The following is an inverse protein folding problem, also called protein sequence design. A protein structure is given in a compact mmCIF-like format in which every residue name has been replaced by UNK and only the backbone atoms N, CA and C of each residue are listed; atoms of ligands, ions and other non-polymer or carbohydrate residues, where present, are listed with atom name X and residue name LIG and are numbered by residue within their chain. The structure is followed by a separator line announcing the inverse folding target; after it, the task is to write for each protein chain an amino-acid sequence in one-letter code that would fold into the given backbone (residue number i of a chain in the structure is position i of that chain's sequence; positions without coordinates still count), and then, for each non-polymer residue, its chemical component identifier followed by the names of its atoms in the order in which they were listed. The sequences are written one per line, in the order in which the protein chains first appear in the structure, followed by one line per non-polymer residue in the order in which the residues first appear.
data_IF_063480397248
#
_entry.id   IF_063480397248
#
_cell.length_a   1.000
_cell.length_b   1.000
_cell.length_c   1.000
_cell.angle_alpha   90.00
_cell.angle_beta   90.00
_cell.angle_gamma   90.00
#
_symmetry.space_group_name_H-M   'P 1'
#
loop_
_entity.id
_entity.type
_entity.pdbx_description
1 polymer ?
#
# COMPACT_ATOMS: atom_id res chain seq x y z
N UNK A 1 12.87 -35.78 8.03
CA UNK A 1 13.76 -35.64 7.18
C UNK A 1 14.42 -34.86 6.48
N UNK A 2 15.41 -33.96 6.48
CA UNK A 2 15.40 -32.86 5.82
C UNK A 2 16.66 -33.16 4.90
N UNK A 3 16.77 -32.78 3.57
CA UNK A 3 17.88 -33.21 2.75
C UNK A 3 18.12 -32.45 2.07
N UNK A 4 19.34 -31.64 2.14
CA UNK A 4 20.01 -30.34 1.16
C UNK A 4 20.96 -31.47 0.33
N UNK A 5 20.51 -31.23 -0.90
CA UNK A 5 21.37 -31.81 -2.43
C UNK A 5 22.28 -30.87 -2.48
N UNK A 6 22.25 -29.65 -2.65
CA UNK A 6 23.71 -28.78 -3.04
C UNK A 6 24.45 -28.24 -1.79
N UNK A 7 24.00 -28.87 -0.45
CA UNK A 7 24.78 -28.14 0.63
C UNK A 7 25.14 -30.03 1.02
N UNK A 8 24.88 -30.62 0.58
CA UNK A 8 25.24 -32.22 1.13
C UNK A 8 25.01 -32.65 2.59
N UNK A 9 23.70 -32.15 3.52
CA UNK A 9 23.15 -32.00 4.42
C UNK A 9 21.95 -33.09 4.40
N UNK A 10 22.14 -34.04 5.58
CA UNK A 10 21.28 -35.11 6.03
C UNK A 10 20.78 -34.88 7.22
N UNK A 11 19.58 -34.51 7.41
CA UNK A 11 19.50 -34.56 8.99
C UNK A 11 19.96 -35.65 9.91
N UNK A 12 19.70 -36.73 9.41
CA UNK A 12 19.74 -37.99 10.09
C UNK A 12 20.95 -38.49 10.03
N UNK A 13 21.95 -38.32 8.76
CA UNK A 13 23.04 -38.67 8.36
C UNK A 13 24.54 -38.03 8.90
N UNK A 14 23.90 -36.26 8.90
CA UNK A 14 24.84 -35.53 9.71
C UNK A 14 24.71 -35.00 10.94
N UNK A 15 24.54 -35.93 12.27
CA UNK A 15 24.87 -35.70 13.35
C UNK A 15 25.66 -36.04 14.11
N UNK A 16 26.91 -35.52 13.37
CA UNK A 16 28.46 -35.29 13.81
C UNK A 16 28.10 -34.00 14.21
N UNK A 17 29.63 -33.44 15.21
CA UNK A 17 29.52 -32.62 15.41
C UNK A 17 30.04 -31.48 14.27
N UNK A 18 31.16 -32.54 13.38
CA UNK A 18 31.31 -31.92 11.78
C UNK A 18 30.46 -31.17 11.15
N UNK A 19 29.32 -32.16 11.00
CA UNK A 19 28.31 -31.78 10.12
C UNK A 19 27.22 -30.65 10.75
N UNK A 20 27.09 -30.68 12.25
CA UNK A 20 26.35 -29.28 12.47
C UNK A 20 27.01 -27.85 12.70
N UNK A 21 28.67 -28.61 12.46
CA UNK A 21 29.57 -26.95 12.26
C UNK A 21 29.48 -26.52 11.27
N UNK A 22 29.23 -27.12 10.08
CA UNK A 22 29.19 -27.20 8.60
C UNK A 22 27.93 -26.29 8.57
N UNK A 23 27.18 -26.60 8.71
CA UNK A 23 25.69 -25.92 8.22
C UNK A 23 25.62 -24.37 9.03
N UNK A 24 26.10 -24.30 10.56
CA UNK A 24 26.45 -23.21 11.22
C UNK A 24 27.52 -22.09 10.40
N UNK A 25 28.78 -22.96 9.90
CA UNK A 25 29.32 -21.63 9.16
C UNK A 25 29.03 -21.53 8.07
N UNK A 26 28.22 -22.15 7.12
CA UNK A 26 27.45 -21.75 6.12
C UNK A 26 26.45 -20.81 6.07
N UNK A 27 26.29 -21.42 7.28
CA UNK A 27 24.41 -20.05 7.66
C UNK A 27 25.03 -18.94 7.91
N UNK A 28 26.13 -18.60 8.37
CA UNK A 28 26.91 -17.16 8.97
C UNK A 28 27.66 -16.79 7.59
N UNK A 29 28.40 -17.49 6.97
CA UNK A 29 28.73 -17.00 6.00
C UNK A 29 27.39 -16.48 4.53
N UNK A 30 26.94 -17.17 4.42
CA UNK A 30 25.50 -16.57 3.72
C UNK A 30 24.71 -15.30 4.41
N UNK A 31 24.85 -15.24 5.87
CA UNK A 31 24.45 -13.95 6.33
C UNK A 31 25.14 -13.27 6.10
N UNK A 32 26.40 -13.31 6.40
CA UNK A 32 27.47 -12.19 6.26
C UNK A 32 27.41 -11.71 4.37
N UNK A 33 27.12 -12.15 3.98
CA UNK A 33 27.07 -12.22 2.18
C UNK A 33 25.87 -11.29 1.73
N UNK A 34 24.64 -12.09 2.69
CA UNK A 34 23.74 -11.07 2.45
C UNK A 34 23.35 -9.68 2.86
N UNK A 35 24.25 -9.23 4.00
CA UNK A 35 24.77 -7.98 4.72
C UNK A 35 25.59 -7.12 3.88
N UNK A 36 26.46 -8.05 3.06
CA UNK A 36 27.63 -7.16 2.18
C UNK A 36 27.01 -6.85 1.04
N UNK A 37 26.02 -7.62 0.57
CA UNK A 37 25.17 -7.70 -0.71
C UNK A 37 23.84 -5.80 -0.72
N UNK A 38 23.58 -6.05 0.51
CA UNK A 38 22.47 -5.01 0.95
C UNK A 38 23.53 -3.61 1.38
N UNK A 39 24.68 -4.00 1.88
CA UNK A 39 25.49 -2.76 2.31
C UNK A 39 25.59 -2.42 0.68
N UNK A 40 26.39 -2.78 -0.77
CA UNK A 40 26.52 -2.28 -1.52
C UNK A 40 25.70 -2.03 -2.39
N UNK A 41 24.23 -2.47 -2.35
CA UNK A 41 23.34 -2.16 -3.21
C UNK A 41 22.40 -0.80 -2.57
N UNK A 42 22.74 -0.69 -0.97
CA UNK A 42 22.35 0.49 -0.80
C UNK A 42 23.19 2.04 -0.92
N UNK A 43 24.68 1.54 -0.90
CA UNK A 43 25.67 2.57 -1.38
C UNK A 43 25.22 3.01 -2.95
N UNK A 44 24.95 1.97 -3.65
CA UNK A 44 24.78 2.54 -5.27
C UNK A 44 23.23 3.17 -5.48
N UNK A 45 22.57 2.55 -4.56
CA UNK A 45 20.87 3.44 -4.56
C UNK A 45 21.54 4.60 -4.01
N UNK A 46 22.39 5.38 -2.94
CA UNK A 46 22.37 6.28 -2.57
C UNK A 46 23.74 7.49 -3.33
N UNK A 47 24.15 6.64 -4.66
CA UNK A 47 24.93 7.73 -5.76
C UNK A 47 24.23 7.95 -6.64
N UNK A 48 22.72 7.13 -7.09
CA UNK A 48 21.86 7.25 -7.84
C UNK A 48 21.23 8.33 -7.46
N UNK A 49 20.29 8.24 -5.78
CA UNK A 49 19.62 9.57 -5.41
C UNK A 49 20.14 10.59 -5.24
N UNK A 50 21.81 10.52 -4.90
CA UNK A 50 22.09 12.21 -5.10
C UNK A 50 22.74 12.92 -6.70
N UNK A 51 22.95 11.89 -7.68
CA UNK A 51 22.39 13.03 -8.98
C UNK A 51 21.22 12.60 -9.25
N UNK A 52 20.08 12.73 -8.72
CA UNK A 52 18.72 13.11 -9.26
C UNK A 52 17.86 11.63 -9.93
N UNK A 53 18.49 11.11 -10.00
CA UNK A 53 17.89 9.95 -10.63
C UNK A 53 16.83 9.32 -9.80
N UNK A 54 15.18 9.00 -10.34
CA UNK A 54 14.26 8.56 -10.13
C UNK A 54 14.59 6.66 -10.13
N UNK A 55 14.21 6.30 -9.06
CA UNK A 55 14.88 4.90 -8.76
C UNK A 55 13.59 3.64 -8.70
N UNK A 56 12.60 4.18 -8.47
CA UNK A 56 11.30 3.60 -8.00
C UNK A 56 10.96 2.61 -9.76
N UNK A 57 10.33 1.74 -9.39
CA UNK A 57 10.08 0.61 -10.22
C UNK A 57 8.44 1.14 -11.51
N UNK A 58 7.96 1.88 -10.53
CA UNK A 58 6.48 2.34 -11.16
C UNK A 58 6.58 3.99 -11.11
N UNK A 59 6.85 5.14 -11.95
CA UNK A 59 6.53 6.53 -11.85
C UNK A 59 5.18 6.58 -10.78
N UNK A 60 5.55 7.97 -10.58
CA UNK A 60 3.89 8.62 -9.75
C UNK A 60 2.89 9.42 -10.82
N UNK A 61 2.32 8.85 -10.69
CA UNK A 61 0.48 9.45 -10.97
C UNK A 61 0.76 10.79 -11.38
N UNK A 62 1.13 11.23 -13.27
CA UNK A 62 1.04 11.84 -13.30
C UNK A 62 2.45 12.65 -13.86
N UNK A 63 3.19 11.18 -14.29
CA UNK A 63 4.63 11.42 -14.75
C UNK A 63 4.72 10.02 -15.36
N UNK A 64 5.51 10.07 -16.40
CA UNK A 64 6.09 8.53 -17.04
C UNK A 64 7.70 8.46 -16.81
N UNK A 65 7.83 7.67 -17.34
CA UNK A 65 9.55 6.96 -17.36
C UNK A 65 9.77 7.82 -18.63
N UNK A 66 10.64 8.28 -18.74
CA UNK A 66 11.24 8.85 -19.83
C UNK A 66 11.70 7.26 -21.27
N UNK A 67 10.89 7.15 -22.29
CA UNK A 67 12.04 6.37 -23.09
C UNK A 67 13.36 6.35 -23.10
N UNK A 68 13.97 7.38 -23.44
CA UNK A 68 15.41 7.29 -22.94
C UNK A 68 16.08 7.20 -21.90
N UNK A 69 15.42 7.90 -20.73
CA UNK A 69 16.39 7.66 -19.89
C UNK A 69 15.13 7.26 -18.76
N UNK A 70 15.03 5.90 -18.30
CA UNK A 70 14.56 5.31 -17.06
C UNK A 70 14.51 5.52 -15.98
N UNK A 71 15.24 6.46 -15.84
CA UNK A 71 15.76 7.37 -14.01
C UNK A 71 15.40 8.89 -14.48
N UNK A 72 14.66 9.32 -15.58
CA UNK A 72 14.36 10.68 -15.49
C UNK A 72 12.55 10.26 -15.70
N UNK A 73 11.69 11.21 -14.99
CA UNK A 73 10.26 11.65 -15.43
C UNK A 73 9.94 12.61 -16.06
N UNK A 74 8.96 12.56 -16.90
CA UNK A 74 8.47 13.57 -18.18
C UNK A 74 7.05 13.24 -17.70
N UNK A 75 6.60 14.84 -17.62
CA UNK A 75 5.40 15.14 -17.33
C UNK A 75 4.44 14.14 -18.51
N UNK A 76 3.17 12.93 -17.46
CA UNK A 76 2.25 12.96 -18.48
C UNK A 76 0.98 14.06 -18.48
N UNK A 77 0.90 14.36 -19.84
CA UNK A 77 -0.40 15.68 -19.84
C UNK A 77 -1.67 15.29 -19.12
N UNK A 78 -2.26 14.25 -19.51
CA UNK A 78 -3.44 13.67 -19.21
C UNK A 78 -3.29 13.19 -17.61
N UNK A 79 -2.65 12.23 -16.98
CA UNK A 79 -2.66 12.31 -15.90
C UNK A 79 -2.05 13.77 -15.48
N UNK A 80 -1.17 14.21 -15.03
CA UNK A 80 -1.35 15.46 -14.48
C UNK A 80 -1.64 16.79 -14.78
N UNK A 81 -3.02 16.86 -15.53
CA UNK A 81 -4.43 17.83 -15.97
C UNK A 81 -4.94 17.09 -14.11
N UNK A 82 -5.53 15.54 -13.71
CA UNK A 82 -5.95 15.21 -12.14
C UNK A 82 -5.38 15.79 -11.35
N UNK A 83 -3.82 15.83 -11.48
CA UNK A 83 -3.12 15.47 -10.59
C UNK A 83 -3.53 17.57 -10.32
N UNK A 84 -3.21 18.27 -11.35
CA UNK A 84 -3.25 19.96 -10.96
C UNK A 84 -5.08 19.74 -10.28
N UNK A 85 -5.92 19.44 -10.70
CA UNK A 85 -7.41 19.32 -10.47
C UNK A 85 -7.68 18.97 -9.00
N UNK A 86 -6.84 17.95 -8.69
CA UNK A 86 -6.50 17.79 -7.10
C UNK A 86 -6.40 18.82 -6.42
N UNK A 87 -4.87 19.16 -6.21
CA UNK A 87 -4.01 20.44 -5.49
C UNK A 87 -4.82 21.93 -5.69
N UNK A 88 -5.89 21.77 -6.85
CA UNK A 88 -6.54 23.33 -6.82
C UNK A 88 -7.33 23.05 -5.90
N UNK A 89 -8.61 21.87 -5.64
CA UNK A 89 -9.49 21.90 -5.00
C UNK A 89 -9.03 21.53 -3.67
N UNK A 90 -8.03 21.32 -3.53
CA UNK A 90 -7.24 21.18 -1.90
C UNK A 90 -7.30 22.83 -1.58
N UNK A 91 -6.52 23.37 -2.70
CA UNK A 91 -6.19 24.76 -2.30
C UNK A 91 -7.89 25.53 -2.24
N UNK A 92 -8.57 25.50 -2.61
CA UNK A 92 -9.54 26.07 -2.62
C UNK A 92 -10.51 25.38 -1.54
N UNK A 93 -10.07 24.91 -0.36
CA UNK A 93 -10.35 24.14 0.88
C UNK A 93 -11.65 23.05 1.16
N UNK A 94 -11.52 22.02 -0.28
CA UNK A 94 -12.17 21.01 -0.10
C UNK A 94 -11.36 19.70 0.70
N UNK A 95 -12.12 19.19 1.01
CA UNK A 95 -11.50 18.31 2.02
C UNK A 95 -11.36 16.92 1.26
N UNK A 96 -10.18 16.14 1.81
CA UNK A 96 -9.84 15.19 0.77
C UNK A 96 -11.36 13.60 0.48
N UNK A 97 -11.94 13.95 1.34
CA UNK A 97 -13.49 13.14 1.17
C UNK A 97 -14.15 13.80 0.02
N UNK A 98 -14.17 15.17 0.07
CA UNK A 98 -14.86 15.59 -0.72
C UNK A 98 -14.58 15.44 -2.50
N UNK A 99 -12.90 15.38 -2.45
CA UNK A 99 -12.45 15.46 -3.84
C UNK A 99 -12.41 14.22 -3.84
N UNK A 100 -11.94 12.70 -3.11
CA UNK A 100 -12.23 11.37 -3.90
C UNK A 100 -13.80 11.30 -3.83
N UNK A 101 -14.89 11.67 -3.47
CA UNK A 101 -16.02 11.63 -3.88
C UNK A 101 -16.43 12.41 -5.29
N UNK A 102 -16.05 13.64 -5.50
CA UNK A 102 -16.01 14.03 -6.91
C UNK A 102 -15.34 13.49 -8.20
N UNK A 103 -14.06 12.94 -7.55
CA UNK A 103 -13.27 11.97 -8.96
C UNK A 103 -13.66 10.52 -8.61
N UNK A 104 -14.69 10.09 -7.93
CA UNK A 104 -15.25 8.89 -8.02
C UNK A 104 -16.83 8.71 -8.96
N UNK A 105 -17.52 10.53 -8.86
CA UNK A 105 -18.55 10.64 -9.18
C UNK A 105 -18.49 10.67 -10.41
N UNK A 106 -17.29 11.81 -10.62
CA UNK A 106 -16.97 11.92 -12.63
C UNK A 106 -16.01 11.23 -13.19
N UNK A 107 -16.12 9.51 -12.61
CA UNK A 107 -15.89 8.35 -13.30
C UNK A 107 -13.88 8.51 -13.33
N UNK A 108 -13.47 9.86 -13.04
CA UNK A 108 -11.85 9.99 -13.25
C UNK A 108 -11.29 8.10 -12.96
N UNK A 109 -10.32 7.84 -13.63
CA UNK A 109 -9.32 6.87 -13.81
C UNK A 109 -8.81 6.80 -12.37
N UNK A 110 -8.76 6.03 -11.71
CA UNK A 110 -8.00 5.65 -10.86
C UNK A 110 -5.95 5.81 -10.89
N UNK A 111 -5.49 6.02 -9.93
CA UNK A 111 -4.22 5.70 -10.54
C UNK A 111 -3.50 4.52 -11.08
N UNK A 112 -4.28 3.12 -10.01
CA UNK A 112 -4.07 2.19 -10.89
C UNK A 112 -4.71 1.62 -12.40
N UNK A 113 -5.84 1.81 -12.06
CA UNK A 113 -6.42 1.70 -13.47
C UNK A 113 -5.75 2.83 -14.75
N UNK A 114 -5.54 3.70 -14.34
CA UNK A 114 -4.83 4.72 -15.51
C UNK A 114 -2.93 3.97 -15.89
N UNK A 115 -3.00 3.30 -14.88
CA UNK A 115 -1.05 2.60 -14.94
C UNK A 115 -1.30 0.91 -16.14
N UNK A 116 -2.79 0.63 -15.73
CA UNK A 116 -2.62 -0.34 -16.19
C UNK A 116 -3.27 -0.18 -17.37
N UNK A 117 -4.17 0.61 -17.46
CA UNK A 117 -4.51 1.12 -19.06
C UNK A 117 -3.27 1.64 -19.68
N UNK A 118 -2.41 2.17 -19.71
CA UNK A 118 -0.81 2.34 -19.68
C UNK A 118 -0.26 0.88 -20.15
N UNK A 119 -0.73 -0.44 -19.87
CA UNK A 119 -0.19 -1.48 -20.00
C UNK A 119 1.01 -2.20 -19.14
N UNK A 120 0.76 -1.00 -18.02
CA UNK A 120 1.92 -1.57 -16.42
C UNK A 120 1.19 -2.53 -15.76
N UNK A 121 1.65 -3.42 -16.03
CA UNK A 121 1.24 -4.63 -14.72
C UNK A 121 1.71 -4.22 -13.38
N UNK A 122 0.30 -4.22 -12.50
CA UNK A 122 0.80 -4.02 -11.45
C UNK A 122 0.23 -5.15 -10.53
N UNK A 123 0.95 -5.85 -9.64
CA UNK A 123 0.77 -7.08 -9.07
C UNK A 123 -0.14 -7.05 -8.54
N UNK A 124 -1.33 -8.32 -8.25
CA UNK A 124 -2.31 -8.20 -7.42
C UNK A 124 -3.29 -7.52 -7.78
N UNK A 125 -4.41 -7.84 -8.89
CA UNK A 125 -5.40 -7.73 -9.21
C UNK A 125 -6.56 -8.60 -8.33
N UNK A 126 -7.37 -8.10 -7.21
CA UNK A 126 -8.26 -8.38 -6.75
C UNK A 126 -9.57 -7.61 -7.47
N UNK A 127 -10.07 -8.98 -8.71
CA UNK A 127 -11.18 -8.31 -9.59
C UNK A 127 -12.07 -7.93 -9.05
N UNK A 128 -12.41 -8.71 -7.72
CA UNK A 128 -13.81 -8.22 -7.13
C UNK A 128 -14.11 -7.20 -6.09
N UNK A 129 -12.84 -6.23 -6.41
CA UNK A 129 -12.83 -4.64 -5.42
C UNK A 129 -13.05 -3.56 -6.75
N UNK A 130 -13.89 -2.81 -7.04
CA UNK A 130 -13.65 -1.60 -7.53
C UNK A 130 -12.93 -0.46 -7.05
N UNK A 131 -12.25 -0.06 -8.06
CA UNK A 131 -11.10 0.72 -8.26
C UNK A 131 -11.74 2.24 -7.73
N UNK A 132 -11.99 2.68 -6.40
CA UNK A 132 -12.05 4.03 -6.25
C UNK A 132 -11.03 5.01 -5.89
N UNK A 133 -11.17 6.19 -6.05
CA UNK A 133 -9.99 6.72 -5.38
C UNK A 133 -10.61 7.44 -3.87
N UNK A 134 -9.09 7.00 -3.36
CA UNK A 134 -9.37 7.00 -1.43
C UNK A 134 -9.01 8.69 -0.78
N UNK A 135 -9.43 8.45 0.43
CA UNK A 135 -8.85 9.41 1.06
C UNK A 135 -7.23 9.40 1.53
N UNK A 136 -6.98 8.11 1.69
CA UNK A 136 -5.30 7.86 1.52
C UNK A 136 -4.70 8.31 0.62
N UNK A 137 -5.12 7.70 -0.55
CA UNK A 137 -4.61 7.95 -2.23
C UNK A 137 -4.59 9.81 -2.22
N UNK A 138 -5.20 10.72 -1.48
CA UNK A 138 -5.25 11.67 -2.19
C UNK A 138 -4.48 12.80 -1.39
N UNK A 139 -4.33 12.11 0.17
CA UNK A 139 -3.86 12.62 1.32
C UNK A 139 -1.85 11.90 0.82
N UNK A 140 -1.65 11.18 0.38
CA UNK A 140 -0.52 11.01 -0.27
C UNK A 140 -0.18 11.73 -1.33
N UNK A 141 -0.86 11.95 -2.29
CA UNK A 141 -0.44 12.95 -3.41
C UNK A 141 -0.12 14.15 -3.09
N UNK A 142 -0.84 14.67 -1.79
CA UNK A 142 -1.14 15.85 -1.31
C UNK A 142 0.11 16.10 -0.70
N UNK A 143 0.67 15.75 0.19
CA UNK A 143 2.39 15.52 0.53
C UNK A 143 3.18 15.35 -0.22
N UNK A 144 3.12 14.68 -1.43
CA UNK A 144 4.08 13.98 -2.13
C UNK A 144 5.06 15.19 -2.89
N UNK A 145 6.29 15.64 -2.33
CA UNK A 145 7.30 16.98 -3.31
C UNK A 145 7.75 16.43 -4.37
N UNK A 146 7.01 15.16 -4.79
CA UNK A 146 7.72 14.52 -6.40
C UNK A 146 6.92 15.60 -7.22
N UNK A 147 5.92 16.10 -6.73
CA UNK A 147 5.07 17.02 -7.72
C UNK A 147 5.42 18.76 -8.24
N UNK A 148 6.72 18.64 -6.72
CA UNK A 148 7.40 19.85 -7.17
C UNK A 148 8.76 19.76 -8.00
N UNK A 149 9.00 18.81 -8.64
CA UNK A 149 10.16 18.75 -9.35
C UNK A 149 11.50 17.91 -8.11
N UNK A 150 11.19 17.83 -6.92
CA UNK A 150 12.04 17.19 -5.95
C UNK A 150 11.80 15.76 -5.86
N UNK A 151 13.07 15.23 -5.82
CA UNK A 151 13.48 13.62 -5.95
C UNK A 151 13.54 13.30 -4.42
N UNK A 152 13.11 12.96 -2.95
CA UNK A 152 13.43 12.66 -1.82
C UNK A 152 13.99 11.16 -1.64
N UNK A 153 14.63 10.70 -1.02
CA UNK A 153 15.71 9.30 -0.82
C UNK A 153 15.68 9.10 0.63
N UNK A 154 15.80 8.28 0.77
CA UNK A 154 15.82 7.45 2.70
C UNK A 154 15.00 7.97 3.18
N UNK A 155 13.45 8.35 3.29
CA UNK A 155 13.01 8.79 4.23
C UNK A 155 12.41 7.82 5.08
N UNK A 156 12.77 6.06 4.90
CA UNK A 156 12.28 5.47 5.40
C UNK A 156 13.41 4.13 4.92
N UNK A 157 13.84 3.30 6.21
CA UNK A 157 15.04 2.15 6.02
C UNK A 157 13.90 0.63 6.77
N UNK A 158 14.59 -0.31 6.46
CA UNK A 158 13.94 -1.74 6.93
C UNK A 158 15.29 -1.60 8.31
N UNK A 159 14.52 -1.92 9.33
CA UNK A 159 15.03 -2.04 10.56
C UNK A 159 16.02 -3.06 10.96
N UNK A 160 15.84 -4.35 10.13
CA UNK A 160 17.26 -5.12 10.15
C UNK A 160 16.65 -5.58 8.84
N UNK A 161 18.09 -6.10 8.08
CA UNK A 161 17.90 -7.25 7.10
C UNK A 161 17.34 -8.40 7.64
N UNK A 162 16.33 -8.75 6.72
CA UNK A 162 15.53 -9.93 6.75
C UNK A 162 14.32 -9.69 7.76
N UNK A 163 14.02 -8.28 8.00
CA UNK A 163 12.71 -7.82 8.65
C UNK A 163 12.03 -6.94 7.69
N UNK A 164 10.46 -7.13 7.72
CA UNK A 164 9.23 -6.44 7.10
C UNK A 164 9.23 -5.12 7.85
N UNK A 165 9.83 -4.63 8.69
CA UNK A 165 9.23 -3.29 9.63
C UNK A 165 9.78 -2.21 9.14
N UNK A 166 9.44 -1.00 8.53
CA UNK A 166 10.16 -0.01 7.83
C UNK A 166 9.86 0.86 9.18
N UNK A 167 11.08 1.76 9.30
CA UNK A 167 11.05 2.56 10.58
C UNK A 167 11.36 4.09 10.18
N UNK A 168 11.19 5.07 10.24
CA UNK A 168 11.54 6.24 9.51
C UNK A 168 12.75 6.65 9.55
N UNK A 169 13.76 7.40 8.96
CA UNK A 169 14.88 8.12 9.64
C UNK A 169 14.55 9.30 9.33
N UNK A 170 16.05 9.85 10.31
CA UNK A 170 15.49 11.49 10.51
C UNK A 170 15.88 12.19 9.31
N UNK A 171 14.98 13.66 9.41
CA UNK A 171 14.92 14.59 8.31
C UNK A 171 16.81 14.93 8.03
N UNK A 172 18.04 14.96 8.63
CA UNK A 172 19.03 14.88 8.29
C UNK A 172 19.78 13.70 7.29
N UNK A 173 19.12 12.88 7.11
CA UNK A 173 19.66 11.45 6.65
C UNK A 173 18.90 11.61 5.64
N UNK A 174 18.19 11.99 5.33
CA UNK A 174 17.42 12.45 3.87
C UNK A 174 18.23 13.14 2.88
N UNK A 175 18.37 12.35 1.40
CA UNK A 175 19.29 12.68 -0.04
C UNK A 175 17.78 13.24 -0.81
N UNK A 176 17.93 15.13 -0.63
CA UNK A 176 16.66 15.88 -1.29
C UNK A 176 17.20 16.70 -2.45
N UNK A 177 16.80 16.44 -4.11
CA UNK A 177 17.66 16.81 -5.15
C UNK A 177 16.34 17.85 -5.44
N UNK A 178 16.36 19.17 -5.64
CA UNK A 178 15.85 19.56 -6.17
C UNK A 178 15.91 19.89 -7.70
N UNK A 179 14.45 20.37 -8.51
CA UNK A 179 14.93 20.53 -10.03
C UNK A 179 15.49 19.14 -10.49
N UNK A 180 14.97 17.72 -10.46
CA UNK A 180 15.81 16.37 -10.52
C UNK A 180 14.28 16.28 -11.88
N UNK A 181 13.35 17.11 -12.09
CA UNK A 181 12.65 16.93 -12.90
C UNK A 181 11.72 17.88 -12.91
N UNK A 182 10.86 18.33 -14.18
CA UNK A 182 9.76 19.36 -14.43
C UNK A 182 8.47 19.03 -13.32
N UNK A 183 8.60 19.87 -12.64
CA UNK A 183 6.97 19.97 -11.87
C UNK A 183 5.84 20.44 -12.47
N UNK A 184 4.59 19.63 -11.82
CA UNK A 184 3.65 19.60 -12.45
C UNK A 184 2.83 20.68 -11.67
N UNK A 185 2.93 21.22 -10.12
CA UNK A 185 2.55 22.06 -9.27
C UNK A 185 3.38 22.98 -9.07
N UNK A 186 3.20 24.15 -8.79
CA UNK A 186 4.16 25.54 -8.20
C UNK A 186 4.05 25.17 -6.56
N UNK A 187 4.59 25.67 -6.25
CA UNK A 187 5.50 25.63 -4.52
C UNK A 187 3.72 26.64 -4.15
N UNK A 188 3.80 27.68 -4.12
CA UNK A 188 2.23 28.32 -4.24
C UNK A 188 1.27 27.30 -3.29
N UNK A 189 0.74 26.47 -4.60
CA UNK A 189 0.30 25.88 -5.05
C UNK A 189 0.00 24.90 -3.74
N UNK A 190 1.18 24.16 -4.23
CA UNK A 190 1.59 23.18 -2.73
C UNK A 190 1.22 23.39 -1.22
N UNK A 191 2.28 24.78 -1.19
CA UNK A 191 1.47 25.52 0.10
C UNK A 191 0.51 25.77 0.55
N UNK A 192 -0.98 26.02 -0.59
CA UNK A 192 -2.27 26.75 0.28
C UNK A 192 -3.04 25.38 -0.16
N UNK A 193 -2.57 24.27 -0.81
CA UNK A 193 -3.19 22.98 -0.92
C UNK A 193 -3.26 22.31 0.70
N UNK A 194 -1.91 22.74 1.14
CA UNK A 194 -1.64 21.73 2.64
C UNK A 194 -1.72 22.97 3.85
N UNK A 195 -1.95 24.45 3.44
CA UNK A 195 -1.99 24.62 4.79
C UNK A 195 -3.74 24.26 5.82
N UNK A 196 -4.24 24.30 4.82
CA UNK A 196 -5.77 23.65 5.38
C UNK A 196 -5.77 22.17 5.69
N UNK A 197 -5.05 21.40 5.65
CA UNK A 197 -5.43 19.98 5.57
C UNK A 197 -4.33 19.49 6.72
N UNK A 198 -3.84 20.39 7.86
CA UNK A 198 -3.54 20.11 9.20
C UNK A 198 -3.93 19.71 10.30
N UNK A 199 -5.52 19.93 10.19
CA UNK A 199 -6.19 20.27 11.27
C UNK A 199 -6.54 18.62 11.63
N UNK A 200 -5.81 17.88 12.75
CA UNK A 200 -5.11 16.60 13.26
C UNK A 200 -6.43 16.04 14.40
N UNK A 201 -7.66 16.22 13.59
CA UNK A 201 -8.34 15.31 15.04
C UNK A 201 -7.68 13.93 15.12
N UNK A 202 -7.04 14.35 16.32
CA UNK A 202 -6.56 12.25 17.11
C UNK A 202 -8.11 11.72 16.92
N UNK A 203 -7.99 10.73 15.75
CA UNK A 203 -9.17 9.32 15.91
C UNK A 203 -8.92 8.70 17.07
N UNK A 204 -9.97 8.36 17.63
CA UNK A 204 -9.86 7.47 18.76
C UNK A 204 -10.12 6.51 18.27
N UNK A 205 -9.19 5.30 18.30
CA UNK A 205 -9.31 3.98 17.90
C UNK A 205 -10.65 3.32 18.61
N UNK A 206 -11.88 3.83 17.74
CA UNK A 206 -12.96 2.26 18.29
C UNK A 206 -12.20 1.07 18.41
N UNK A 207 -12.90 0.47 19.29
CA UNK A 207 -12.37 -1.08 19.84
C UNK A 207 -13.01 -2.02 18.42
N UNK A 208 -12.07 -2.70 17.74
CA UNK A 208 -12.69 -3.71 16.19
C UNK A 208 -13.56 -4.59 17.17
N UNK A 209 -14.94 -5.17 16.25
CA UNK A 209 -15.56 -6.07 16.68
C UNK A 209 -15.26 -7.37 16.54
N UNK A 210 -15.46 -8.17 16.91
CA UNK A 210 -14.86 -9.62 16.73
C UNK A 210 -14.90 -9.91 15.18
N UNK A 211 -16.11 -9.58 14.31
CA UNK A 211 -16.45 -10.33 12.91
C UNK A 211 -16.14 -9.28 11.79
N UNK A 212 -15.04 -7.87 12.55
CA UNK A 212 -14.70 -6.85 11.21
C UNK A 212 -13.78 -7.60 10.05
N UNK A 213 -12.99 -8.50 9.89
CA UNK A 213 -12.19 -8.55 8.57
C UNK A 213 -13.70 -9.60 7.80
N UNK A 214 -14.28 -10.18 8.34
CA UNK A 214 -15.10 -10.98 7.20
C UNK A 214 -16.08 -10.77 6.95
N UNK A 215 -16.61 -9.15 6.98
CA UNK A 215 -17.78 -9.03 5.71
C UNK A 215 -17.43 -8.00 4.89
N UNK A 216 -17.82 -8.09 3.28
CA UNK A 216 -17.52 -7.51 2.72
C UNK A 216 -18.52 -6.71 2.02
N UNK A 217 -18.56 -5.46 1.08
CA UNK A 217 -19.80 -4.24 0.84
C UNK A 217 -19.83 -5.43 -0.52
N UNK A 218 -21.06 -5.31 -0.64
CA UNK A 218 -21.71 -6.08 -2.17
C UNK A 218 -21.32 -4.89 -3.77
N UNK A 219 -21.39 -3.83 -3.13
CA UNK A 219 -21.62 -3.06 -4.15
C UNK A 219 -20.12 -2.40 -4.44
N UNK A 220 -19.43 -2.49 -3.73
CA UNK A 220 -17.75 -2.34 -4.33
C UNK A 220 -16.36 -2.87 -3.47
N UNK A 221 -16.71 -4.04 -3.08
CA UNK A 221 -16.11 -5.28 -2.50
C UNK A 221 -15.37 -5.41 -1.70
N UNK A 222 -15.19 -4.17 -1.18
CA UNK A 222 -14.31 -3.19 0.42
C UNK A 222 -14.65 -4.14 1.77
N UNK A 223 -14.29 -4.24 2.53
CA UNK A 223 -14.52 -4.98 3.67
C UNK A 223 -15.12 -3.64 4.35
N UNK A 224 -16.52 -4.32 5.28
CA UNK A 224 -17.15 -3.50 6.04
C UNK A 224 -16.53 -3.09 7.33
N UNK A 225 -16.26 -1.85 7.79
CA UNK A 225 -16.01 -1.44 9.09
C UNK A 225 -16.94 -1.37 10.48
N UNK A 226 -16.52 -1.74 11.35
CA UNK A 226 -17.47 -1.40 12.56
C UNK A 226 -17.56 -0.26 12.89
N UNK A 227 -18.54 0.54 13.27
CA UNK A 227 -18.79 2.16 14.14
C UNK A 227 -19.48 1.68 15.16
N UNK A 228 -18.88 2.37 16.15
CA UNK A 228 -18.93 2.22 17.58
C UNK A 228 -20.44 2.94 18.10
N UNK A 229 -20.66 4.40 17.13
CA UNK A 229 -21.88 5.19 17.07
C UNK A 229 -23.22 4.70 16.39
N UNK A 230 -23.19 3.76 15.51
CA UNK A 230 -23.98 2.95 14.96
C UNK A 230 -23.99 1.31 15.84
N UNK A 231 -23.50 1.15 16.43
CA UNK A 231 -23.33 -0.67 16.84
C UNK A 231 -23.29 -1.75 15.78
N UNK A 232 -23.23 -1.23 14.85
CA UNK A 232 -22.82 -2.21 13.46
C UNK A 232 -21.83 -1.50 12.64
N UNK A 233 -21.99 -2.96 11.70
CA UNK A 233 -21.04 -2.89 10.40
C UNK A 233 -21.81 -2.47 9.09
N UNK A 234 -20.57 -1.03 8.69
CA UNK A 234 -21.07 -0.57 7.21
C UNK A 234 -20.20 -0.19 6.56
N UNK A 235 -20.16 -0.33 4.63
CA UNK A 235 -19.44 0.48 4.25
C UNK A 235 -18.69 1.64 4.82
N UNK A 236 -16.77 1.58 4.88
CA UNK A 236 -16.50 2.83 4.90
C UNK A 236 -16.15 3.66 3.88
N UNK A 237 -16.73 3.76 2.56
CA UNK A 237 -16.70 3.90 1.18
C UNK A 237 -17.76 4.69 0.78
N UNK A 238 -19.20 4.62 1.74
CA UNK A 238 -20.19 4.96 1.33
C UNK A 238 -20.20 6.69 1.47
N UNK A 239 -19.45 7.37 1.83
CA UNK A 239 -19.14 8.69 1.79
C UNK A 239 -18.78 9.31 0.59
N UNK A 240 -17.61 8.50 0.31
CA UNK A 240 -16.44 8.48 -1.05
C UNK A 240 -17.46 7.81 -2.17
N UNK A 241 -17.63 6.79 -2.23
CA UNK A 241 -17.86 5.86 -3.45
C UNK A 241 -18.68 6.64 -4.77
N UNK A 242 -19.37 7.17 -4.36
CA UNK A 242 -20.48 7.86 -5.38
C UNK A 242 -21.22 6.72 -6.03
N UNK A 243 -21.53 5.87 -5.04
CA UNK A 243 -22.07 4.48 -5.46
C UNK A 243 -23.80 4.43 -4.10
N UNK A 244 -24.53 3.76 -4.66
CA UNK A 244 -25.90 4.56 -3.73
C UNK A 244 -25.43 3.14 -3.39
N UNK A 245 -25.20 1.64 -3.15
CA UNK A 245 -26.00 0.75 -2.56
C UNK A 245 -24.57 0.73 -1.77
N UNK A 246 -23.42 1.66 -1.88
CA UNK A 246 -22.65 1.55 -0.82
C UNK A 246 -23.48 2.41 0.75
N UNK A 247 -24.23 3.10 0.57
CA UNK A 247 -24.63 3.34 1.91
C UNK A 247 -25.69 2.71 2.73
N UNK A 248 -26.09 1.56 1.50
CA UNK A 248 -27.18 0.64 1.65
C UNK A 248 -26.77 -0.47 2.70
N UNK A 249 -25.38 -0.75 2.24
CA UNK A 249 -24.44 -2.19 2.79
C UNK A 249 -24.23 -1.28 4.35
N UNK A 250 -25.46 -1.83 5.33
CA UNK A 250 -25.44 -1.88 6.76
C UNK A 250 -25.56 -3.41 7.32
N UNK A 251 -24.95 -3.48 8.39
CA UNK A 251 -25.64 -4.63 9.37
C UNK A 251 -25.33 -4.69 10.66
N UNK A 252 -26.23 -4.95 11.35
CA UNK A 252 -26.24 -4.81 12.56
C UNK A 252 -25.34 -5.64 13.51
N UNK A 253 -25.02 -5.69 14.57
CA UNK A 253 -23.97 -6.47 14.75
C UNK A 253 -24.13 -7.39 15.83
N UNK A 254 -25.88 -7.87 15.87
CA UNK A 254 -25.82 -8.61 16.43
C UNK A 254 -26.46 -10.07 15.06
N UNK A 255 -27.02 -9.13 13.95
CA UNK A 255 -26.98 -9.87 12.88
C UNK A 255 -25.78 -10.43 12.26
N UNK A 256 -25.15 -9.82 12.85
CA UNK A 256 -23.44 -9.70 11.85
C UNK A 256 -22.68 -11.18 12.55
N UNK A 257 -23.37 -11.39 14.05
CA UNK A 257 -22.31 -12.02 15.55
C UNK A 257 -23.50 -13.60 15.19
N UNK A 258 -24.85 -13.41 15.03
CA UNK A 258 -25.85 -14.58 14.49
C UNK A 258 -25.15 -15.38 12.96
N UNK A 259 -24.72 -14.52 12.03
CA UNK A 259 -24.76 -14.80 10.80
C UNK A 259 -23.40 -15.92 11.04
N UNK A 260 -22.45 -15.65 11.91
CA UNK A 260 -21.07 -16.16 11.64
C UNK A 260 -21.50 -17.31 12.40
N UNK A 261 -21.83 -17.12 13.68
CA UNK A 261 -22.24 -18.72 14.19
C UNK A 261 -22.75 -19.32 13.69
N UNK A 262 -24.26 -18.90 13.03
CA UNK A 262 -24.29 -20.07 11.87
C UNK A 262 -23.58 -20.77 10.71
N UNK A 263 -23.10 -20.03 10.02
CA UNK A 263 -22.10 -20.34 9.57
C UNK A 263 -21.04 -21.24 10.10
N UNK A 264 -20.39 -21.19 10.77
CA UNK A 264 -19.69 -21.74 11.53
C UNK A 264 -20.17 -23.09 12.36
N UNK A 265 -21.64 -23.20 12.28
CA UNK A 265 -22.20 -24.37 12.64
C UNK A 265 -22.61 -24.87 11.65
N UNK A 266 -23.26 -24.44 10.31
CA UNK A 266 -23.38 -25.17 8.98
C UNK A 266 -21.95 -25.77 8.70
N UNK A 267 -20.60 -25.31 8.86
CA UNK A 267 -19.64 -25.63 8.42
C UNK A 267 -19.13 -27.12 9.56
N UNK A 268 -19.30 -26.81 10.67
CA UNK A 268 -18.83 -27.82 11.73
C UNK A 268 -20.08 -29.17 11.00
N UNK A 269 -21.32 -29.02 11.11
CA UNK A 269 -21.97 -30.10 10.08
C UNK A 269 -21.95 -30.59 9.35
N UNK A 270 -21.06 -29.56 8.32
CA UNK A 270 -20.59 -30.57 6.71
C UNK A 270 -19.20 -31.16 7.01
N UNK A 271 -18.60 -30.70 7.99
CA UNK A 271 -17.17 -31.87 8.54
C UNK A 271 -17.90 -32.74 8.92
N UNK A 272 -18.92 -32.90 10.24
CA UNK A 272 -18.96 -34.41 10.57
C UNK A 272 -19.46 -35.03 9.66
N UNK A 273 -20.44 -34.61 8.52
CA UNK A 273 -21.32 -35.81 7.89
C UNK A 273 -19.86 -36.17 6.86
N UNK A 274 -19.41 -35.80 6.50
CA UNK A 274 -18.17 -35.83 5.61
C UNK A 274 -17.14 -36.61 5.88
N UNK A 275 -16.80 -36.81 7.52
CA UNK A 275 -16.21 -37.58 8.61
C UNK A 275 -16.64 -39.20 8.37
N UNK A 276 -17.85 -39.41 8.52
CA UNK A 276 -19.06 -40.04 8.45
C UNK A 276 -18.31 -41.26 7.44
N UNK A 277 -18.89 -40.02 6.09
CA UNK A 277 -19.13 -40.75 4.64
C UNK A 277 -17.62 -41.45 4.70
N UNK A 278 -16.68 -41.13 5.28
CA UNK A 278 -15.08 -41.75 4.74
C UNK A 278 -14.79 -42.76 5.74
N UNK A 279 -15.79 -43.40 6.71
CA UNK A 279 -15.32 -44.45 7.29
C UNK A 279 -16.15 -45.87 7.11
#
# INVERSE_FOLDING_TARGET
RIISINDGFDSINSSGFTGGMSVALKNMLNAMYSRDLSRKVRSAMKTHAKNGEYMPAFPKYGYIKDPEDKHHLVIDPEAAETVKLIFTMAADGKTKGQIAKYLNETHVLTCREYMCRKGIKMHRENEKEKKLWSVTTISDMLKNEVYLGKIIWNKKRVARTGSNKLVSNDKEEWIVVENAHEPIISDELFRKANEKAFTNQKKVLAKRGVACPIFFCPTCGRRLGFTSRETGYRCMQAHISGLSGCAESKMDRKEAEETVLDAARNMAQFISENLEKKK
#
